data_IF_310449474064
#
_entry.id   IF_310449474064
#
_cell.length_a   1.000
_cell.length_b   1.000
_cell.length_c   1.000
_cell.angle_alpha   90.00
_cell.angle_beta   90.00
_cell.angle_gamma   90.00
#
_symmetry.space_group_name_H-M   'P 1'
#
loop_
_entity.id
_entity.type
_entity.pdbx_description
1 polymer ?
#
# COMPACT_ATOMS: atom_id res chain seq x y z
N UNK A 1 31.62 12.21 -10.92
CA UNK A 1 30.91 11.17 -9.71
C UNK A 1 29.89 12.43 -8.78
N UNK A 2 28.94 11.08 -9.19
CA UNK A 2 27.76 11.49 -8.09
C UNK A 2 27.70 11.70 -6.57
N UNK A 3 27.58 12.88 -5.88
CA UNK A 3 27.64 12.39 -4.51
C UNK A 3 26.43 11.76 -4.11
N UNK A 4 26.67 10.81 -3.02
CA UNK A 4 25.86 10.21 -2.27
C UNK A 4 24.66 11.02 -1.38
N UNK A 5 24.01 11.41 -1.57
CA UNK A 5 22.74 12.45 -0.75
C UNK A 5 21.91 11.25 0.40
N UNK A 6 21.56 11.61 1.38
CA UNK A 6 20.32 11.29 2.05
C UNK A 6 18.98 11.34 1.47
N UNK A 7 18.62 10.12 1.75
CA UNK A 7 17.33 9.94 1.37
C UNK A 7 16.33 10.63 2.12
N UNK A 8 15.05 11.36 0.94
CA UNK A 8 14.24 12.29 1.53
C UNK A 8 13.11 10.75 2.27
N UNK A 9 12.50 10.90 3.71
CA UNK A 9 11.65 10.73 4.31
C UNK A 9 10.23 10.18 3.31
N UNK A 10 9.67 9.12 3.29
CA UNK A 10 8.52 9.23 2.51
C UNK A 10 7.08 8.54 3.41
N UNK A 11 5.82 8.95 2.74
CA UNK A 11 5.02 9.29 3.33
C UNK A 11 4.78 7.37 3.20
N UNK A 12 3.97 6.34 4.47
CA UNK A 12 4.12 5.09 4.33
C UNK A 12 2.24 4.63 3.87
N UNK A 13 2.51 4.02 2.97
CA UNK A 13 0.64 3.65 2.63
C UNK A 13 0.38 1.64 2.18
N UNK A 14 -0.57 1.89 2.75
CA UNK A 14 -1.07 0.29 2.93
C UNK A 14 -2.39 0.21 2.20
N UNK A 15 -2.44 -1.01 1.74
CA UNK A 15 -4.06 -1.19 1.15
C UNK A 15 -4.49 -2.44 2.05
N UNK A 16 -5.60 -2.64 2.10
CA UNK A 16 -6.11 -3.44 3.07
C UNK A 16 -6.78 -4.09 1.92
N UNK A 17 -7.43 -5.50 2.20
CA UNK A 17 -8.85 -6.31 1.19
C UNK A 17 -8.66 -7.30 2.54
N UNK A 18 -10.37 -7.49 2.53
CA UNK A 18 -10.94 -8.46 2.95
C UNK A 18 -12.46 -8.24 2.90
N UNK A 19 -13.25 -9.30 3.15
CA UNK A 19 -14.67 -9.28 2.96
C UNK A 19 -15.35 -9.53 4.34
N UNK A 20 -14.63 -9.11 5.17
CA UNK A 20 -15.13 -9.18 6.91
C UNK A 20 -14.55 -7.91 7.37
N UNK A 21 -15.70 -6.93 7.59
CA UNK A 21 -15.58 -5.68 8.19
C UNK A 21 -14.63 -5.85 9.18
N UNK A 22 -14.32 -6.84 9.79
CA UNK A 22 -13.89 -7.31 11.43
C UNK A 22 -12.13 -7.04 11.44
N UNK A 23 -12.01 -7.70 10.11
CA UNK A 23 -10.65 -7.35 9.38
C UNK A 23 -9.98 -6.34 9.21
N UNK A 24 -11.09 -5.00 8.83
CA UNK A 24 -10.28 -3.74 8.53
C UNK A 24 -9.75 -3.23 9.99
N UNK A 25 -11.29 -3.84 10.78
CA UNK A 25 -10.61 -2.64 11.79
C UNK A 25 -9.54 -3.33 12.96
N UNK A 26 -9.28 -4.79 12.67
CA UNK A 26 -8.00 -5.69 13.32
C UNK A 26 -6.87 -5.03 12.64
N UNK A 27 -6.50 -5.03 11.40
CA UNK A 27 -5.67 -4.84 10.43
C UNK A 27 -4.99 -3.24 10.90
N UNK A 28 -6.32 -2.36 11.06
CA UNK A 28 -6.01 -0.90 11.33
C UNK A 28 -4.90 -1.32 12.94
N UNK A 29 -5.39 -1.51 13.68
CA UNK A 29 -4.88 -1.86 14.83
C UNK A 29 -3.70 -2.57 14.54
N UNK A 30 -3.39 -2.83 13.85
CA UNK A 30 -1.64 -3.76 14.02
C UNK A 30 -0.97 -2.89 13.54
N UNK A 31 -1.37 -2.63 12.14
CA UNK A 31 -0.46 -1.42 11.73
C UNK A 31 -0.29 -0.14 12.28
N UNK A 32 -1.10 0.34 13.09
CA UNK A 32 -0.84 1.76 13.97
C UNK A 32 -0.41 1.56 14.88
N UNK A 33 -0.36 0.20 15.63
CA UNK A 33 0.43 -0.20 16.63
C UNK A 33 1.80 -0.09 16.23
N UNK A 34 1.97 -0.41 14.78
CA UNK A 34 3.41 -0.65 14.39
C UNK A 34 4.15 0.12 13.89
N UNK A 35 3.21 1.17 12.72
CA UNK A 35 3.19 2.03 12.05
C UNK A 35 3.27 3.68 12.41
N UNK A 36 2.72 3.26 13.65
CA UNK A 36 1.82 4.94 14.07
C UNK A 36 0.40 5.50 13.66
N UNK A 37 -0.13 6.37 14.12
CA UNK A 37 -1.32 6.65 13.92
C UNK A 37 -1.46 7.07 11.98
N UNK A 38 -2.92 6.89 11.94
CA UNK A 38 -3.29 7.43 10.44
C UNK A 38 -3.54 8.62 10.24
N UNK A 39 -2.61 8.82 8.80
CA UNK A 39 -3.07 10.47 8.25
C UNK A 39 -4.34 10.38 7.51
N UNK A 40 -4.60 9.62 6.40
CA UNK A 40 -5.21 9.40 5.60
C UNK A 40 -6.09 8.51 5.41
N UNK A 41 -7.41 8.18 5.11
CA UNK A 41 -8.09 7.21 4.96
C UNK A 41 -9.11 7.39 3.89
N UNK A 42 -9.01 6.18 3.17
CA UNK A 42 -9.19 6.50 2.15
C UNK A 42 -11.46 5.48 2.40
N UNK A 43 -12.14 5.87 0.98
CA UNK A 43 -13.50 5.33 1.48
C UNK A 43 -13.58 3.84 0.80
N UNK A 44 -14.25 2.85 1.79
CA UNK A 44 -14.06 1.73 1.70
C UNK A 44 -14.66 1.15 -0.02
N UNK A 45 -14.38 0.13 -0.82
CA UNK A 45 -14.85 -0.03 -2.11
C UNK A 45 -14.97 -1.69 -2.62
N UNK A 46 -16.30 -2.23 -2.65
CA UNK A 46 -16.45 -2.80 -3.62
C UNK A 46 -14.75 -3.40 -4.84
N UNK A 47 -13.95 -4.43 -4.27
CA UNK A 47 -13.13 -5.41 -5.31
C UNK A 47 -13.48 -6.11 -6.25
N UNK A 48 -14.09 -5.48 -7.68
CA UNK A 48 -14.41 -6.41 -8.49
C UNK A 48 -13.76 -6.26 -9.87
N UNK A 49 -12.06 -5.73 -9.87
CA UNK A 49 -11.77 -5.94 -11.21
C UNK A 49 -11.34 -7.16 -11.51
N UNK A 50 -10.83 -8.57 -10.86
CA UNK A 50 -10.39 -9.10 -10.98
C UNK A 50 -11.06 -10.53 -10.17
N UNK A 51 -11.32 -11.81 -10.43
CA UNK A 51 -11.32 -13.10 -9.83
C UNK A 51 -10.89 -14.24 -8.75
N UNK A 52 -9.22 -13.31 -9.48
CA UNK A 52 -8.10 -13.96 -8.63
C UNK A 52 -7.89 -14.58 -7.42
N UNK A 53 -8.60 -13.55 -6.55
CA UNK A 53 -8.65 -13.55 -5.12
C UNK A 53 -9.99 -14.69 -4.58
N UNK A 54 -10.79 -14.93 -5.37
CA UNK A 54 -12.03 -15.62 -4.84
C UNK A 54 -11.76 -17.21 -4.31
N UNK A 55 -10.84 -17.87 -5.27
CA UNK A 55 -10.08 -18.83 -4.01
C UNK A 55 -9.90 -19.19 -2.98
N UNK A 56 -9.44 -17.97 -2.88
CA UNK A 56 -8.61 -17.72 -1.23
C UNK A 56 -9.59 -16.67 -0.16
N UNK A 57 -10.42 -15.93 -0.62
CA UNK A 57 -10.30 -14.93 -0.07
C UNK A 57 -12.06 -15.23 -0.47
N UNK A 58 -12.34 -15.86 -1.05
CA UNK A 58 -13.58 -16.11 -1.62
C UNK A 58 -14.42 -14.55 -1.90
N UNK A 59 -15.49 -14.16 -2.66
CA UNK A 59 -16.62 -13.45 -2.73
C UNK A 59 -16.81 -11.84 -1.96
N UNK A 60 -17.27 -10.61 -2.63
CA UNK A 60 -17.52 -9.89 -1.86
C UNK A 60 -16.20 -8.99 -1.55
N UNK A 61 -14.79 -9.19 -1.99
CA UNK A 61 -13.94 -8.50 -1.33
C UNK A 61 -14.21 -7.18 -1.30
N UNK A 62 -14.26 -6.42 -0.09
CA UNK A 62 -13.86 -4.76 -0.27
C UNK A 62 -12.40 -4.43 -0.22
N UNK A 63 -11.91 -3.39 -0.84
CA UNK A 63 -10.64 -3.19 -0.33
C UNK A 63 -10.84 -1.38 0.14
N UNK A 64 -9.74 -1.47 1.02
CA UNK A 64 -9.69 0.48 1.29
C UNK A 64 -8.19 0.83 1.37
N UNK A 65 -7.66 1.80 1.22
CA UNK A 65 -6.98 2.50 1.50
C UNK A 65 -6.35 3.45 2.56
N UNK A 66 -4.67 3.27 2.87
CA UNK A 66 -4.39 3.68 4.46
C UNK A 66 -3.01 4.80 3.94
N UNK A 67 -3.07 5.78 4.56
CA UNK A 67 -1.32 6.40 4.83
C UNK A 67 -1.62 6.95 6.45
N UNK A 68 -0.30 6.55 6.71
CA UNK A 68 0.34 7.30 7.98
C UNK A 68 0.84 8.41 8.23
N UNK A 69 0.69 9.12 9.29
CA UNK A 69 1.71 10.54 9.88
C UNK A 69 3.11 10.19 9.62
N UNK A 70 3.64 9.82 10.25
CA UNK A 70 4.97 9.29 10.17
C UNK A 70 5.69 9.48 8.99
N UNK A 71 6.25 10.13 8.24
CA UNK A 71 7.53 9.91 7.10
C UNK A 71 8.90 9.33 7.65
N UNK A 72 9.07 8.16 6.53
CA UNK A 72 9.77 7.56 7.17
C UNK A 72 11.02 7.27 6.01
N UNK A 73 11.51 6.10 6.30
CA UNK A 73 12.95 5.53 5.55
C UNK A 73 12.09 4.70 4.24
N UNK A 74 12.58 4.83 3.12
CA UNK A 74 11.74 3.97 1.99
C UNK A 74 12.61 2.99 2.01
N UNK A 75 13.83 2.52 2.44
CA UNK A 75 14.77 1.22 2.68
C UNK A 75 13.61 0.10 3.06
N UNK A 76 12.92 1.01 4.35
CA UNK A 76 12.24 -0.14 5.28
C UNK A 76 11.10 -1.00 4.49
N UNK A 77 11.16 -0.56 3.18
CA UNK A 77 9.69 -1.63 2.50
C UNK A 77 9.71 -2.98 2.61
N UNK A 78 10.89 -3.58 2.45
CA UNK A 78 10.56 -4.78 2.49
C UNK A 78 10.36 -5.36 3.96
N UNK A 79 10.36 -4.98 4.91
CA UNK A 79 9.84 -5.26 6.17
C UNK A 79 8.37 -5.26 6.41
N UNK A 80 7.91 -4.07 6.16
CA UNK A 80 6.61 -3.73 5.56
C UNK A 80 6.02 -4.51 5.56
N UNK A 81 6.66 -5.32 3.87
CA UNK A 81 5.71 -6.54 3.50
C UNK A 81 5.87 -7.55 4.23
N UNK A 82 7.54 -8.26 4.54
CA UNK A 82 7.16 -8.84 5.87
C UNK A 82 6.21 -9.13 6.92
N UNK A 83 6.26 -7.99 7.74
CA UNK A 83 5.57 -7.54 8.77
C UNK A 83 3.83 -7.70 8.34
N UNK A 84 3.57 -7.25 7.28
CA UNK A 84 2.07 -7.22 6.65
C UNK A 84 1.51 -9.05 6.26
N UNK A 85 2.48 -9.44 6.09
CA UNK A 85 2.13 -10.88 5.96
C UNK A 85 2.69 -11.88 6.46
N UNK A 86 3.33 -11.39 7.69
CA UNK A 86 2.90 -12.35 9.07
C UNK A 86 1.45 -11.92 10.02
N UNK A 87 0.76 -10.54 9.75
CA UNK A 87 -0.68 -10.23 10.44
C UNK A 87 -1.19 -10.77 9.34
N UNK A 88 -1.22 -11.23 8.01
CA UNK A 88 -2.18 -12.10 7.10
C UNK A 88 -2.00 -13.40 8.08
N UNK A 89 -1.01 -14.13 8.20
CA UNK A 89 -0.92 -15.46 8.84
C UNK A 89 -1.90 -15.35 10.08
N UNK A 90 -1.37 -14.24 10.74
CA UNK A 90 -2.00 -14.58 11.72
C UNK A 90 -3.40 -14.62 12.48
N UNK A 91 -3.95 -14.04 11.59
CA UNK A 91 -5.65 -14.17 11.64
C UNK A 91 -6.19 -15.20 10.99
N UNK A 92 -5.48 -15.64 10.00
CA UNK A 92 -5.82 -16.80 8.96
C UNK A 92 -6.83 -17.79 9.82
N UNK A 93 -6.73 -18.70 10.80
CA UNK A 93 -7.16 -19.51 11.00
C UNK A 93 -8.64 -19.22 11.97
N UNK A 94 -8.84 -17.91 11.97
CA UNK A 94 -10.43 -17.10 12.72
C UNK A 94 -11.12 -17.21 11.66
N UNK A 95 -11.23 -17.68 10.38
CA UNK A 95 -11.82 -17.47 9.14
C UNK A 95 -12.01 -18.84 8.23
N UNK A 96 -13.03 -19.06 7.50
CA UNK A 96 -13.07 -20.10 6.35
C UNK A 96 -12.35 -20.12 5.91
N UNK A 97 -11.89 -18.93 5.11
CA UNK A 97 -10.91 -19.03 4.27
C UNK A 97 -9.38 -18.91 4.50
N UNK A 98 -8.65 -19.63 3.52
CA UNK A 98 -7.11 -19.73 3.92
C UNK A 98 -6.45 -18.11 3.71
N UNK A 99 -6.89 -17.17 3.31
CA UNK A 99 -6.36 -15.93 3.16
C UNK A 99 -7.59 -14.76 3.40
N UNK A 100 -7.87 -14.71 4.88
CA UNK A 100 -9.18 -14.03 4.76
C UNK A 100 -8.81 -12.17 4.57
N UNK A 101 -7.24 -12.32 4.94
CA UNK A 101 -7.00 -10.84 4.80
C UNK A 101 -6.05 -11.08 3.70
N UNK A 102 -5.67 -9.84 2.87
CA UNK A 102 -4.87 -9.28 2.37
C UNK A 102 -4.14 -7.79 2.63
N UNK A 103 -2.74 -7.66 2.68
CA UNK A 103 -2.33 -6.09 3.11
C UNK A 103 -1.52 -5.87 2.13
N UNK A 104 -1.16 -4.86 1.40
CA UNK A 104 -0.20 -4.48 0.34
C UNK A 104 0.39 -3.32 0.97
N UNK A 105 1.71 -2.74 1.52
CA UNK A 105 2.29 -2.11 1.63
C UNK A 105 3.05 -1.07 0.80
N UNK A 106 3.19 -0.28 1.10
CA UNK A 106 3.53 0.92 -0.12
C UNK A 106 4.22 2.21 0.36
N UNK A 107 4.73 3.23 -0.55
CA UNK A 107 4.97 4.62 -0.12
C UNK A 107 4.65 5.45 -1.05
N UNK A 108 4.25 6.57 -0.84
CA UNK A 108 4.04 7.65 -1.75
C UNK A 108 4.99 8.85 -1.33
N UNK A 109 5.59 9.12 -2.51
CA UNK A 109 6.56 10.72 -2.75
C UNK A 109 5.58 11.65 -3.35
N UNK A 110 6.69 12.66 -3.78
CA UNK A 110 6.11 13.76 -4.63
C UNK A 110 5.91 13.30 -6.01
N UNK A 111 6.35 12.50 -6.40
CA UNK A 111 6.94 11.99 -7.78
C UNK A 111 6.50 10.19 -8.18
N UNK A 112 6.19 9.34 -7.31
CA UNK A 112 5.40 8.37 -7.19
C UNK A 112 4.79 7.54 -5.92
N UNK A 113 3.76 6.45 -6.12
CA UNK A 113 3.32 5.34 -5.42
C UNK A 113 4.53 4.13 -5.70
N UNK A 114 4.93 3.58 -5.08
CA UNK A 114 5.39 2.38 -4.81
C UNK A 114 4.87 1.59 -3.97
N UNK A 115 5.07 -0.28 -4.70
CA UNK A 115 4.52 -1.48 -3.71
C UNK A 115 5.16 -2.02 -3.45
N UNK A 116 5.55 -2.81 -2.43
CA UNK A 116 6.25 -3.85 -2.02
C UNK A 116 5.22 -5.20 -2.91
N UNK A 117 5.94 -6.27 -2.95
CA UNK A 117 5.78 -7.37 -3.46
C UNK A 117 6.68 -8.74 -3.58
N UNK A 118 6.40 -9.61 -3.09
CA UNK A 118 6.90 -10.97 -2.75
C UNK A 118 6.91 -11.75 -4.42
N UNK A 119 5.98 -11.13 -5.28
CA UNK A 119 6.16 -11.65 -6.93
C UNK A 119 6.95 -10.70 -7.93
N UNK A 120 8.05 -11.35 -8.36
CA UNK A 120 9.13 -11.10 -9.23
C UNK A 120 8.44 -10.63 -10.66
N UNK A 121 8.41 -9.47 -11.48
CA UNK A 121 8.09 -9.59 -12.77
C UNK A 121 9.40 -8.77 -13.61
N UNK A 122 9.06 -8.73 -15.01
CA UNK A 122 10.21 -7.77 -15.58
C UNK A 122 10.37 -6.05 -15.52
N UNK A 123 9.32 -5.01 -14.59
CA UNK A 123 9.71 -3.85 -14.15
C UNK A 123 9.39 -3.55 -12.91
N UNK A 124 9.89 -4.66 -11.87
CA UNK A 124 10.03 -5.12 -10.59
C UNK A 124 11.46 -5.18 -10.11
N UNK A 125 11.75 -4.25 -9.13
CA UNK A 125 13.24 -3.93 -8.76
C UNK A 125 13.43 -5.11 -7.41
N UNK A 126 14.08 -5.51 -7.19
CA UNK A 126 14.73 -6.26 -5.85
C UNK A 126 15.07 -5.54 -4.58
N UNK A 127 14.49 -5.72 -3.92
CA UNK A 127 14.72 -4.91 -2.74
C UNK A 127 16.03 -5.89 -1.94
N UNK A 128 15.21 -6.90 -1.02
CA UNK A 128 16.27 -7.54 -0.32
C UNK A 128 14.73 -8.76 0.00
N UNK A 129 15.19 -9.71 0.93
CA UNK A 129 14.79 -10.84 1.74
C UNK A 129 13.26 -11.88 0.47
N UNK A 130 13.73 -11.86 -1.09
CA UNK A 130 12.75 -11.66 -1.73
C UNK A 130 11.39 -11.08 -2.02
N UNK A 131 11.73 -9.73 -1.47
CA UNK A 131 10.92 -8.83 -1.47
C UNK A 131 11.15 -7.64 -2.86
N UNK A 132 10.06 -7.47 -3.58
CA UNK A 132 10.01 -6.57 -4.72
C UNK A 132 9.99 -5.16 -4.49
N UNK A 133 10.40 -4.13 -5.32
CA UNK A 133 9.49 -2.66 -5.30
C UNK A 133 8.70 -2.71 -6.70
N UNK A 134 7.91 -2.16 -7.22
CA UNK A 134 6.85 -1.41 -8.43
C UNK A 134 6.67 -0.08 -8.24
N UNK A 135 7.07 0.50 -9.06
CA UNK A 135 6.06 2.00 -9.53
C UNK A 135 5.00 2.08 -9.44
N UNK A 136 3.81 1.81 -8.97
CA UNK A 136 2.69 1.67 -9.34
C UNK A 136 1.60 2.40 -10.06
N UNK A 137 2.19 4.00 -9.65
CA UNK A 137 1.61 5.39 -9.95
C UNK A 137 2.94 6.25 -10.31
N UNK A 138 3.12 7.35 -11.30
CA UNK A 138 4.03 8.52 -10.92
C UNK A 138 2.96 9.99 -11.48
N UNK A 139 3.74 10.81 -10.39
CA UNK A 139 2.67 12.10 -10.83
C UNK A 139 3.84 12.96 -11.74
N UNK A 140 2.99 13.40 -12.65
CA UNK A 140 3.80 13.84 -13.85
C UNK A 140 2.14 15.11 -14.08
N UNK A 141 3.02 16.38 -14.68
CA UNK A 141 2.01 17.77 -15.20
C UNK A 141 0.79 17.95 -14.53
N UNK A 142 1.02 17.42 -12.97
CA UNK A 142 0.03 17.88 -11.90
C UNK A 142 -1.36 16.65 -12.15
N UNK A 143 -0.90 15.72 -11.84
CA UNK A 143 -1.94 14.73 -11.69
C UNK A 143 -1.10 13.14 -11.53
N UNK A 144 -1.88 12.04 -11.28
CA UNK A 144 -1.45 11.17 -11.10
C UNK A 144 -1.67 10.03 -12.27
N UNK A 145 -0.34 9.30 -12.75
CA UNK A 145 -0.78 8.88 -14.28
C UNK A 145 -0.11 7.10 -13.95
N UNK A 146 -0.27 6.38 -14.77
CA UNK A 146 -0.47 5.04 -14.51
C UNK A 146 0.60 4.77 -15.78
N UNK A 147 1.15 3.29 -15.34
CA UNK A 147 2.15 2.88 -16.41
C UNK A 147 1.22 1.47 -16.60
N UNK A 148 1.95 0.39 -17.78
CA UNK A 148 0.97 -0.60 -18.33
C UNK A 148 0.94 -1.43 -17.25
N UNK A 149 1.66 -1.72 -16.49
CA UNK A 149 1.40 -2.18 -15.51
C UNK A 149 0.37 -1.91 -14.16
N UNK A 150 0.04 -0.98 -13.94
CA UNK A 150 -0.96 -0.41 -13.28
C UNK A 150 -1.93 -1.10 -12.67
N UNK A 151 -2.37 -1.71 -11.44
CA UNK A 151 -3.46 -2.40 -11.07
C UNK A 151 -4.71 -1.43 -11.38
N UNK A 152 -5.79 -2.17 -12.27
CA UNK A 152 -7.20 -1.35 -12.37
C UNK A 152 -7.43 -0.32 -11.40
N UNK A 153 -7.16 -0.68 -10.32
CA UNK A 153 -8.11 -0.09 -8.93
C UNK A 153 -7.26 1.26 -8.32
N UNK A 154 -6.06 1.06 -8.67
CA UNK A 154 -5.33 2.42 -8.58
C UNK A 154 -5.48 2.74 -9.88
N UNK A 155 -5.99 2.65 -10.95
CA UNK A 155 -5.86 3.65 -11.92
C UNK A 155 -7.53 4.04 -11.99
N UNK A 156 -8.19 3.72 -11.39
CA UNK A 156 -9.44 3.89 -11.60
C UNK A 156 -9.35 5.26 -10.62
N UNK A 157 -10.63 6.13 -11.51
CA UNK A 157 -10.27 7.87 -10.92
C UNK A 157 -11.10 7.99 -9.79
N UNK A 158 -12.06 7.53 -9.51
CA UNK A 158 -12.63 7.34 -7.93
C UNK A 158 -11.72 6.70 -6.86
N UNK A 159 -9.97 6.62 -7.19
CA UNK A 159 -9.39 6.74 -6.51
C UNK A 159 -8.32 7.59 -6.59
N UNK A 160 -8.10 8.21 -7.55
CA UNK A 160 -7.28 9.41 -7.55
C UNK A 160 -7.38 10.19 -6.62
N UNK A 161 -8.62 10.91 -5.91
CA UNK A 161 -8.98 11.64 -4.41
C UNK A 161 -7.61 11.86 -3.41
N UNK A 162 -7.66 9.87 -3.28
CA UNK A 162 -6.87 9.82 -1.85
C UNK A 162 -5.63 9.91 -2.39
N UNK A 163 -5.16 9.33 -3.36
CA UNK A 163 -3.58 9.67 -3.79
C UNK A 163 -3.20 11.04 -3.51
N UNK A 164 -3.57 12.19 -3.96
CA UNK A 164 -4.33 13.63 -4.15
C UNK A 164 -4.02 14.34 -2.95
N UNK A 165 -5.10 13.60 -2.13
CA UNK A 165 -4.51 13.59 -0.24
C UNK A 165 -3.32 13.65 0.52
N UNK A 166 -3.25 12.21 0.30
CA UNK A 166 -1.44 11.78 0.45
C UNK A 166 -0.74 12.49 -0.11
N UNK A 167 -0.28 13.49 -1.04
CA UNK A 167 0.78 14.07 -2.10
C UNK A 167 0.23 15.12 -1.04
N UNK A 168 -0.92 15.59 -0.81
CA UNK A 168 -1.10 16.98 -0.37
C UNK A 168 -0.54 16.67 1.51
N UNK A 169 -0.83 15.42 2.08
CA UNK A 169 -0.49 15.53 3.52
C UNK A 169 1.08 15.62 3.50
N UNK A 170 1.71 14.30 2.46
CA UNK A 170 3.69 14.55 2.69
C UNK A 170 4.21 15.71 2.25
N UNK A 171 3.23 16.61 1.38
CA UNK A 171 4.11 18.10 0.97
C UNK A 171 4.02 19.14 2.10
N UNK A 172 2.89 18.75 3.55
CA UNK A 172 2.78 19.84 4.45
C UNK A 172 4.01 19.32 5.21
N UNK A 173 3.71 18.02 5.51
CA UNK A 173 4.90 17.16 6.57
C UNK A 173 6.43 17.98 6.08
N UNK A 174 6.45 17.54 4.98
CA UNK A 174 8.29 17.36 4.45
C UNK A 174 8.38 18.91 4.62
N UNK A 175 7.65 20.15 4.99
CA UNK A 175 7.66 21.77 4.67
C UNK A 175 8.05 21.94 6.54
N UNK A 176 7.47 20.80 7.14
CA UNK A 176 7.51 20.98 8.95
C UNK A 176 8.38 20.53 9.17
N UNK A 177 9.21 19.41 8.63
CA UNK A 177 10.98 18.85 8.89
C UNK A 177 11.96 20.32 8.29
#
# INVERSE_FOLDING_TARGET
MGDVKQIVSVLRFATVFSRHAELFEWAVGEMSQSWGPLAVEGEPFPFDYTSYYEGTMGKGIVKRFYAFEVLVDPSELADWKKESNAWEVACADRFPECRPLNIDPGYITEAKLVLATTKDRDHRIYLRDGIFAEVTLFFHRGSWQTRPWTYPDYADSANIPFFERCRGYLRKRLREE
#
